data_IF_506406132272
#
_entry.id   IF_506406132272
#
_cell.length_a   1.000
_cell.length_b   1.000
_cell.length_c   1.000
_cell.angle_alpha   90.00
_cell.angle_beta   90.00
_cell.angle_gamma   90.00
#
_symmetry.space_group_name_H-M   'P 1'
#
loop_
_entity.id
_entity.type
_entity.pdbx_description
1 polymer ?
#
# COMPACT_ATOMS: atom_id res chain seq x y z
N UNK A 1 23.97 5.92 -12.09
CA UNK A 1 22.87 5.95 -11.25
C UNK A 1 23.76 6.74 -9.87
N UNK A 2 22.83 7.60 -9.25
CA UNK A 2 23.42 8.50 -8.13
C UNK A 2 22.74 7.04 -7.08
N UNK A 3 23.34 6.63 -6.10
CA UNK A 3 22.90 6.13 -4.82
C UNK A 3 22.37 6.60 -4.40
N UNK A 4 21.35 6.90 -3.30
CA UNK A 4 20.42 7.69 -2.22
C UNK A 4 21.33 7.40 -1.09
N UNK A 5 21.79 6.41 -0.80
CA UNK A 5 22.33 5.71 0.07
C UNK A 5 22.77 4.06 -0.07
N UNK A 6 24.21 3.91 0.83
CA UNK A 6 24.52 2.24 0.46
C UNK A 6 23.22 0.99 -0.03
N UNK A 7 23.30 0.31 -0.94
CA UNK A 7 22.56 -0.50 -0.91
C UNK A 7 20.86 -0.25 -1.08
N UNK A 8 20.95 0.96 -1.08
CA UNK A 8 19.41 1.69 -1.65
C UNK A 8 18.01 0.90 -2.26
N UNK A 9 18.59 0.02 -3.34
CA UNK A 9 17.70 -1.08 -4.25
C UNK A 9 17.31 -2.20 -3.05
N UNK A 10 18.54 -2.55 -2.43
CA UNK A 10 17.97 -3.77 -1.78
C UNK A 10 17.41 -3.20 -0.86
N UNK A 11 17.01 -2.53 0.33
CA UNK A 11 16.64 -1.46 1.41
C UNK A 11 15.00 -1.39 1.04
N UNK A 12 14.70 -0.78 -0.29
CA UNK A 12 13.19 -0.45 -1.11
C UNK A 12 12.76 -1.78 -1.65
N UNK A 13 13.47 -2.59 -2.64
CA UNK A 13 12.87 -4.18 -2.51
C UNK A 13 12.44 -4.72 -1.50
N UNK A 14 13.51 -4.80 -0.22
CA UNK A 14 12.54 -5.68 0.66
C UNK A 14 11.49 -4.91 1.61
N UNK A 15 11.48 -3.43 1.35
CA UNK A 15 10.02 -2.83 2.41
C UNK A 15 8.93 -3.22 0.35
N UNK A 16 9.21 -2.58 -0.44
CA UNK A 16 8.42 -2.71 -1.52
C UNK A 16 7.69 -4.78 -1.24
N UNK A 17 8.57 -5.59 -0.89
CA UNK A 17 7.73 -6.66 -0.89
C UNK A 17 7.13 -6.71 0.80
N UNK A 18 7.70 -6.76 1.53
CA UNK A 18 7.18 -6.85 2.67
C UNK A 18 5.55 -6.29 3.08
N UNK A 19 5.76 -4.56 2.83
CA UNK A 19 4.92 -3.81 2.98
C UNK A 19 4.03 -3.69 1.58
N UNK A 20 4.09 -3.62 0.39
CA UNK A 20 3.91 -4.12 -0.71
C UNK A 20 3.05 -5.30 -0.79
N UNK A 21 3.60 -5.59 -1.37
CA UNK A 21 3.93 -7.23 -1.71
C UNK A 21 2.98 -8.16 -0.75
N UNK A 22 3.54 -8.43 0.36
CA UNK A 22 2.81 -9.45 1.73
C UNK A 22 1.62 -8.96 2.27
N UNK A 23 1.35 -7.18 2.63
CA UNK A 23 0.55 -6.74 3.95
C UNK A 23 -0.23 -5.30 2.55
N UNK A 24 -0.33 -5.21 1.62
CA UNK A 24 -1.21 -4.25 1.27
C UNK A 24 -1.84 -5.48 -0.20
N UNK A 25 -0.89 -6.24 -0.85
CA UNK A 25 -1.48 -6.54 -2.32
C UNK A 25 -2.48 -7.94 -1.58
N UNK A 26 -1.69 -9.23 -0.55
CA UNK A 26 -2.23 -10.25 0.08
C UNK A 26 -2.97 -9.93 1.39
N UNK A 27 -3.13 -8.69 1.68
CA UNK A 27 -4.29 -8.31 2.41
C UNK A 27 -5.71 -7.74 1.94
N UNK A 28 -5.17 -7.25 1.13
CA UNK A 28 -6.27 -6.91 -0.06
C UNK A 28 -7.00 -7.86 -0.78
N UNK A 29 -6.02 -9.22 -1.71
CA UNK A 29 -6.78 -9.99 -1.88
C UNK A 29 -7.28 -11.10 -1.03
N UNK A 30 -7.26 -11.12 0.39
CA UNK A 30 -7.83 -11.88 1.38
C UNK A 30 -9.28 -11.07 1.56
N UNK A 31 -9.24 -9.49 1.11
CA UNK A 31 -10.80 -8.73 1.57
C UNK A 31 -11.54 -9.03 0.73
N UNK A 32 -11.09 -8.70 -1.08
CA UNK A 32 -11.81 -9.39 -2.32
C UNK A 32 -12.18 -11.09 -1.95
N UNK A 33 -11.34 -12.21 -1.75
CA UNK A 33 -12.22 -13.28 -1.45
C UNK A 33 -12.93 -13.62 -0.04
N UNK A 34 -13.01 -13.04 0.73
CA UNK A 34 -13.54 -13.33 1.96
C UNK A 34 -13.40 -11.57 2.95
N UNK A 35 -14.22 -11.29 2.56
CA UNK A 35 -14.54 -10.12 3.02
C UNK A 35 -14.52 -10.26 4.98
N UNK A 36 -15.25 -11.08 5.56
CA UNK A 36 -15.80 -11.61 6.83
C UNK A 36 -14.34 -11.84 7.51
N UNK A 37 -13.23 -12.90 6.61
CA UNK A 37 -12.31 -12.91 7.76
C UNK A 37 -11.12 -11.67 7.04
N UNK A 38 -11.59 -10.74 6.25
CA UNK A 38 -10.39 -9.61 6.05
C UNK A 38 -11.11 -8.73 7.54
N UNK A 39 -12.19 -8.24 7.96
CA UNK A 39 -12.66 -7.78 9.18
C UNK A 39 -12.00 -8.34 10.38
N UNK A 40 -12.26 -9.89 10.25
CA UNK A 40 -11.81 -10.87 11.80
C UNK A 40 -10.26 -10.19 11.76
N UNK A 41 -9.09 -10.22 10.78
CA UNK A 41 -7.63 -9.82 10.73
C UNK A 41 -7.58 -8.63 10.78
N UNK A 42 -8.24 -7.48 10.94
CA UNK A 42 -8.24 -6.32 11.31
C UNK A 42 -8.20 -5.58 9.74
N UNK A 43 -7.85 -6.31 8.77
CA UNK A 43 -8.02 -5.17 7.28
C UNK A 43 -8.96 -4.22 6.86
N UNK A 44 -10.07 -4.75 7.51
CA UNK A 44 -11.11 -4.14 7.07
C UNK A 44 -12.02 -3.71 8.22
N UNK A 45 -13.16 -2.37 8.35
CA UNK A 45 -13.21 -1.88 9.35
C UNK A 45 -14.91 -2.88 9.65
N UNK A 46 -15.26 -2.46 10.64
CA UNK A 46 -16.15 -3.28 11.31
C UNK A 46 -17.58 -2.30 11.59
N UNK A 47 -18.44 -2.71 10.69
CA UNK A 47 -20.01 -1.93 10.66
C UNK A 47 -19.79 -0.62 9.65
N UNK A 48 -18.85 -0.85 8.80
CA UNK A 48 -19.01 0.72 8.04
C UNK A 48 -20.46 0.47 7.32
N UNK A 49 -20.86 1.30 6.67
CA UNK A 49 -22.07 2.04 6.06
C UNK A 49 -22.19 1.66 4.57
N UNK A 50 -23.18 0.86 4.35
CA UNK A 50 -23.25 0.48 2.66
C UNK A 50 -22.33 0.91 1.83
N UNK A 51 -22.17 2.33 1.63
CA UNK A 51 -21.81 3.08 0.91
C UNK A 51 -20.54 2.79 0.50
N UNK A 52 -19.49 2.68 2.09
CA UNK A 52 -18.11 3.24 2.15
C UNK A 52 -17.40 1.49 1.70
N UNK A 53 -18.38 0.49 2.58
CA UNK A 53 -18.03 -0.64 1.67
C UNK A 53 -18.41 -1.25 0.23
N UNK A 54 -19.21 -0.85 -0.66
CA UNK A 54 -18.72 -1.09 -1.84
C UNK A 54 -18.07 -0.17 -2.19
N UNK A 55 -17.49 0.70 -1.92
CA UNK A 55 -16.12 1.80 -2.50
C UNK A 55 -14.79 1.10 -1.77
N UNK A 56 -14.89 0.91 -0.78
CA UNK A 56 -13.74 -0.20 -0.05
C UNK A 56 -13.40 -1.25 -0.69
N UNK A 57 -14.69 -2.43 -1.40
CA UNK A 57 -14.47 -3.75 -2.10
C UNK A 57 -13.90 -3.16 -3.41
N UNK A 58 -13.95 -1.87 -4.08
CA UNK A 58 -13.89 -1.78 -5.17
C UNK A 58 -12.64 -1.12 -5.31
N UNK A 59 -11.96 -0.54 -4.21
CA UNK A 59 -10.26 -0.22 -4.23
C UNK A 59 -9.70 -1.53 -3.58
N UNK A 60 -10.30 -2.12 -2.87
CA UNK A 60 -9.93 -3.61 -2.71
C UNK A 60 -9.40 -4.41 -4.25
N UNK A 61 -10.22 -4.50 -5.14
CA UNK A 61 -10.58 -5.21 -6.19
C UNK A 61 -9.32 -4.55 -7.31
N UNK A 62 -9.37 -3.36 -7.26
CA UNK A 62 -8.34 -2.69 -7.70
C UNK A 62 -6.97 -2.63 -7.64
N UNK A 63 -6.37 -2.46 -6.09
CA UNK A 63 -5.39 -3.21 -5.76
C UNK A 63 -5.45 -4.52 -6.00
N UNK A 64 -6.27 -5.72 -5.97
CA UNK A 64 -5.59 -7.10 -6.35
C UNK A 64 -4.75 -7.02 -7.79
N UNK A 65 -5.94 -6.25 -8.69
CA UNK A 65 -5.50 -6.08 -10.22
C UNK A 65 -3.94 -5.72 -10.77
N UNK A 66 -3.40 -4.75 -9.63
CA UNK A 66 -2.59 -3.74 -9.76
C UNK A 66 -1.08 -3.86 -8.92
N UNK A 67 -1.32 -4.05 -8.17
CA UNK A 67 -0.20 -4.51 -6.38
C UNK A 67 0.72 -5.83 -6.48
N UNK A 68 0.30 -6.91 -7.64
CA UNK A 68 0.91 -7.79 -8.20
C UNK A 68 2.36 -7.66 -8.57
N UNK A 69 2.47 -6.45 -8.75
CA UNK A 69 3.63 -5.28 -9.56
C UNK A 69 4.48 -5.56 -8.49
N UNK A 70 3.84 -4.96 -7.39
CA UNK A 70 5.09 -4.96 -6.20
C UNK A 70 6.16 -6.15 -5.76
N UNK A 71 5.18 -6.89 -6.12
CA UNK A 71 6.18 -8.42 -6.41
C UNK A 71 7.54 -8.42 -7.32
N UNK A 72 7.42 -8.16 -8.52
CA UNK A 72 7.80 -8.34 -9.81
C UNK A 72 9.07 -6.90 -9.37
N UNK A 73 8.75 -5.46 -8.90
CA UNK A 73 9.26 -4.18 -8.68
C UNK A 73 10.26 -4.90 -7.41
N UNK A 74 9.46 -5.51 -6.38
CA UNK A 74 10.65 -5.77 -5.20
C UNK A 74 11.76 -6.84 -5.52
N UNK A 75 11.25 -7.63 -6.68
CA UNK A 75 12.12 -8.91 -6.76
C UNK A 75 13.27 -8.45 -7.79
N UNK A 76 12.95 -7.59 -8.69
CA UNK A 76 13.72 -6.67 -9.86
C UNK A 76 14.91 -6.16 -8.83
N UNK A 77 14.48 -5.25 -7.60
CA UNK A 77 15.49 -4.26 -6.88
C UNK A 77 16.47 -5.12 -6.50
N UNK A 78 15.68 -6.10 -5.67
CA UNK A 78 16.88 -6.91 -4.98
C UNK A 78 18.19 -7.82 -5.39
N UNK A 79 17.47 -8.06 -7.12
CA UNK A 79 18.67 -8.83 -8.20
C UNK A 79 19.39 -7.82 -8.80
N UNK A 80 19.38 -6.37 -8.60
CA UNK A 80 19.88 -4.93 -9.31
C UNK A 80 19.19 -5.22 -10.43
N UNK A 81 18.51 -5.51 -10.85
CA UNK A 81 17.60 -5.13 -12.36
C UNK A 81 17.54 -3.81 -12.69
N UNK A 82 18.13 -3.19 -13.82
CA UNK A 82 17.55 -1.81 -13.91
C UNK A 82 16.21 -1.22 -14.21
N UNK A 83 15.67 -2.43 -14.79
CA UNK A 83 14.02 -1.75 -15.38
C UNK A 83 13.24 -1.91 -13.82
N UNK A 84 13.90 -2.28 -12.93
CA UNK A 84 13.07 -2.51 -11.64
C UNK A 84 13.17 -1.26 -10.89
N UNK A 85 14.05 -0.25 -10.90
CA UNK A 85 14.17 1.39 -10.97
C UNK A 85 12.80 2.01 -11.23
N UNK A 86 12.68 1.51 -12.76
CA UNK A 86 11.53 2.28 -13.20
C UNK A 86 10.20 1.79 -12.93
N UNK A 87 10.30 0.33 -13.17
CA UNK A 87 9.38 -0.18 -11.94
C UNK A 87 8.73 0.92 -10.46
N UNK A 88 9.50 0.54 -9.89
CA UNK A 88 9.53 0.73 -8.58
C UNK A 88 8.54 2.83 -8.52
N UNK A 89 8.18 3.30 -9.48
CA UNK A 89 7.25 4.38 -9.54
C UNK A 89 6.09 3.84 -9.77
N UNK A 90 5.45 2.61 -9.53
CA UNK A 90 3.99 2.02 -9.52
C UNK A 90 3.26 1.58 -7.82
N UNK A 91 4.60 0.50 -7.23
CA UNK A 91 4.53 0.58 -5.98
C UNK A 91 4.36 1.74 -5.26
N UNK A 92 5.26 2.88 -5.79
CA UNK A 92 5.94 3.99 -4.99
C UNK A 92 4.19 4.96 -4.84
N UNK A 93 4.27 5.22 -5.98
CA UNK A 93 2.74 6.02 -6.15
C UNK A 93 1.73 5.33 -5.39
N UNK A 94 1.32 4.00 -5.83
CA UNK A 94 0.00 3.50 -5.35
C UNK A 94 0.20 3.43 -3.80
N UNK A 95 1.33 3.19 -2.75
CA UNK A 95 1.56 3.01 -1.67
C UNK A 95 1.57 4.32 -1.15
N UNK A 96 1.60 5.59 -1.84
CA UNK A 96 2.27 6.95 -1.42
C UNK A 96 0.46 7.66 -1.73
N UNK A 97 0.11 7.26 -2.54
CA UNK A 97 -1.87 7.72 -2.67
C UNK A 97 -2.84 7.18 -1.85
N UNK A 98 -2.31 5.77 -1.37
CA UNK A 98 -3.20 5.23 -0.33
C UNK A 98 -3.14 5.47 0.74
N UNK A 99 -1.30 5.83 1.26
CA UNK A 99 -1.59 6.59 2.42
C UNK A 99 -2.45 8.02 3.15
N UNK A 100 -2.11 8.83 1.60
CA UNK A 100 -3.08 10.08 1.90
C UNK A 100 -4.22 10.06 1.76
N UNK A 101 -4.47 9.47 1.08
CA UNK A 101 -6.03 8.89 0.60
C UNK A 101 -6.97 8.76 1.96
N UNK A 102 -6.36 7.58 2.80
CA UNK A 102 -6.82 7.16 3.54
C UNK A 102 -7.24 8.05 4.68
N UNK A 103 -5.99 9.39 5.29
CA UNK A 103 -6.33 10.37 5.77
C UNK A 103 -7.23 11.28 5.46
N UNK A 104 -7.26 11.90 3.92
CA UNK A 104 -8.22 12.45 3.60
C UNK A 104 -9.36 11.98 3.77
N UNK A 105 -9.80 10.89 3.50
CA UNK A 105 -11.47 9.94 3.95
C UNK A 105 -11.37 10.17 5.16
N UNK A 106 -10.76 9.92 5.81
CA UNK A 106 -11.03 9.35 7.79
C UNK A 106 -11.36 10.96 8.14
N UNK A 107 -10.85 11.83 7.28
CA UNK A 107 -10.93 12.93 8.03
C UNK A 107 -12.36 13.55 7.53
N UNK A 108 -12.42 13.13 6.36
CA UNK A 108 -14.23 13.66 5.91
C UNK A 108 -15.44 12.60 6.38
N UNK A 109 -15.30 11.25 6.52
CA UNK A 109 -15.54 11.07 7.42
C UNK A 109 -15.86 11.43 8.83
N UNK A 110 -15.14 11.77 9.34
CA UNK A 110 -15.17 12.65 10.88
C UNK A 110 -15.73 13.75 10.69
N UNK A 111 -16.05 14.01 9.99
CA UNK A 111 -16.72 15.71 9.32
C UNK A 111 -18.38 15.14 9.17
N UNK A 112 -18.62 14.09 8.92
CA UNK A 112 -19.50 13.52 8.17
C UNK A 112 -20.40 12.75 9.51
N UNK A 113 -19.60 12.44 10.79
CA UNK A 113 -20.08 12.32 11.94
C UNK A 113 -19.59 10.78 12.03
N UNK A 114 -18.97 10.53 10.89
CA UNK A 114 -18.51 8.93 11.13
C UNK A 114 -17.37 8.68 11.54
N UNK A 115 -17.01 7.62 12.49
CA UNK A 115 -15.62 7.74 13.63
C UNK A 115 -14.97 6.06 12.61
N UNK A 116 -14.79 6.08 11.21
CA UNK A 116 -13.78 4.71 11.09
C UNK A 116 -12.14 5.31 11.52
N UNK A 117 -11.11 4.20 11.37
CA UNK A 117 -10.19 4.30 11.85
C UNK A 117 -9.17 4.41 12.86
N UNK A 118 -10.22 3.73 14.19
CA UNK A 118 -10.28 4.13 15.20
C UNK A 118 -9.06 3.71 15.56
N UNK A 119 -7.97 2.35 15.18
CA UNK A 119 -7.32 1.24 15.94
C UNK A 119 -6.10 2.09 15.56
N UNK A 120 -4.96 1.90 16.00
CA UNK A 120 -3.59 2.55 16.19
C UNK A 120 -2.66 1.57 14.91
N UNK A 121 -2.96 0.29 14.71
CA UNK A 121 -2.58 -0.25 13.64
C UNK A 121 -2.91 0.19 12.50
N UNK A 122 -4.06 0.68 12.03
CA UNK A 122 -4.89 1.64 10.69
C UNK A 122 -3.29 2.47 10.57
N UNK A 123 -3.33 3.21 11.76
CA UNK A 123 -2.58 4.63 11.36
C UNK A 123 -1.44 4.14 11.17
N UNK A 124 -0.35 3.12 11.74
CA UNK A 124 0.63 2.87 11.70
C UNK A 124 1.11 2.06 9.89
N UNK A 125 0.37 1.30 9.43
CA UNK A 125 -0.40 0.82 8.63
C UNK A 125 0.06 2.09 7.01
N UNK A 126 -0.60 2.99 7.55
CA UNK A 126 -0.57 4.29 6.72
C UNK A 126 0.68 5.19 6.23
N UNK A 127 1.59 5.11 7.69
CA UNK A 127 2.64 5.44 7.74
C UNK A 127 3.72 4.79 7.49
N UNK A 128 3.73 3.26 7.07
CA UNK A 128 4.78 2.36 6.57
C UNK A 128 4.36 2.27 5.07
N UNK A 129 2.98 2.39 4.50
CA UNK A 129 2.55 2.91 3.04
C UNK A 129 3.52 4.26 2.31
N UNK A 130 2.77 5.61 3.25
CA UNK A 130 3.71 6.68 3.10
C UNK A 130 5.09 6.89 2.70
N UNK A 131 5.67 6.21 3.52
CA UNK A 131 7.47 5.88 3.62
C UNK A 131 7.91 5.07 2.92
N UNK A 132 6.96 4.20 2.38
CA UNK A 132 7.81 2.94 1.54
C UNK A 132 7.54 3.29 0.40
N UNK A 133 6.12 4.11 0.28
CA UNK A 133 6.24 4.79 -1.47
C UNK A 133 6.86 5.74 -1.85
N UNK A 134 6.82 6.76 -0.71
CA UNK A 134 8.10 7.96 -1.07
C UNK A 134 9.49 7.49 -1.32
N UNK A 135 9.85 6.36 -0.73
CA UNK A 135 11.37 5.97 -0.82
C UNK A 135 11.34 5.59 -1.87
N UNK A 136 10.45 4.63 -2.50
CA UNK A 136 10.12 3.97 -4.18
C UNK A 136 10.64 4.59 -5.34
N UNK A 137 9.65 6.12 -5.06
CA UNK A 137 9.77 7.22 -5.91
C UNK A 137 10.85 7.77 -6.06
N UNK A 138 11.64 8.30 -4.78
CA UNK A 138 12.64 8.86 -4.88
C UNK A 138 14.26 8.21 -5.11
N UNK A 139 13.80 6.51 -4.78
CA UNK A 139 14.66 5.67 -5.68
C UNK A 139 14.18 5.39 -7.56
N UNK A 140 13.22 5.26 -7.78
CA UNK A 140 12.63 5.49 -8.81
C UNK A 140 13.02 6.53 -9.93
N UNK A 141 13.51 7.73 -9.28
CA UNK A 141 13.88 9.28 -9.94
C UNK A 141 15.00 9.29 -10.04
N UNK A 142 15.84 8.47 -9.39
CA UNK A 142 17.62 8.71 -9.16
C UNK A 142 18.21 7.95 -10.15
N UNK A 143 17.73 6.76 -10.67
CA UNK A 143 17.79 5.65 -11.50
C UNK A 143 17.00 5.20 -13.06
#
# INVERSE_FOLDING_TARGET
MNALFPYDHVVVGLLILIVGFLFHWVGQLISVLNWELAIKLGLQEQEMPPEYNVYEQAIASADVAIAWTYGLAGAGLLLGAGWALKLAWIPGSILTYHALSAWFWTANQRKAGIRLMSQPMRVIWCLANLATGMLAMLLAWSG
#
